data_IF_287869582398
#
_entry.id   IF_287869582398
#
_cell.length_a   1.000
_cell.length_b   1.000
_cell.length_c   1.000
_cell.angle_alpha   90.00
_cell.angle_beta   90.00
_cell.angle_gamma   90.00
#
_symmetry.space_group_name_H-M   'P 1'
#
loop_
_entity.id
_entity.type
_entity.pdbx_description
1 polymer ?
#
# COMPACT_ATOMS: atom_id res chain seq x y z
N UNK A 1 -12.88 1.98 -6.12
CA UNK A 1 -11.88 1.24 -5.78
C UNK A 1 -12.21 2.31 -4.02
N UNK A 2 -11.90 1.65 -2.60
CA UNK A 2 -11.43 2.84 -1.67
C UNK A 2 -10.24 3.46 -1.90
N UNK A 3 -9.79 4.36 -2.10
CA UNK A 3 -8.49 5.18 -2.16
C UNK A 3 -7.68 4.98 -1.05
N UNK A 4 -8.81 4.97 0.25
CA UNK A 4 -7.44 4.55 1.65
C UNK A 4 -6.88 3.07 1.41
N UNK A 5 -7.61 1.95 0.94
CA UNK A 5 -6.94 0.64 0.69
C UNK A 5 -5.93 0.61 -0.48
N UNK A 6 -5.83 1.76 -1.49
CA UNK A 6 -5.33 1.63 -2.60
C UNK A 6 -3.27 1.72 -1.65
N UNK A 7 -2.01 0.89 -1.98
CA UNK A 7 -1.17 0.80 -1.31
C UNK A 7 -0.09 0.49 -2.39
N UNK A 8 0.64 1.56 -2.91
CA UNK A 8 1.82 1.69 -3.32
C UNK A 8 3.44 0.92 -3.24
N UNK A 9 3.84 0.33 -3.54
CA UNK A 9 4.94 -0.36 -3.45
C UNK A 9 6.15 0.61 -4.06
N UNK A 10 6.92 1.35 -3.58
CA UNK A 10 7.84 2.63 -4.49
C UNK A 10 8.97 2.82 -3.56
N UNK A 11 10.21 1.88 -3.80
CA UNK A 11 11.75 1.64 -3.16
C UNK A 11 12.20 3.67 -3.19
N UNK A 12 12.62 3.28 -1.77
CA UNK A 12 13.14 5.11 -1.10
C UNK A 12 14.61 4.90 -1.71
N UNK A 13 15.16 3.87 -3.02
CA UNK A 13 16.48 4.08 -2.91
C UNK A 13 16.67 3.64 -4.32
N UNK A 14 17.77 3.60 -5.22
CA UNK A 14 17.39 3.36 -6.50
C UNK A 14 18.73 1.55 -6.54
N UNK A 15 17.80 0.96 -7.67
CA UNK A 15 18.69 -0.23 -8.04
C UNK A 15 18.10 -1.18 -8.91
N UNK A 16 17.69 -2.48 -8.96
CA UNK A 16 17.39 -3.11 -10.64
C UNK A 16 16.36 -4.28 -10.10
N UNK A 17 15.57 -4.67 -10.47
CA UNK A 17 14.77 -5.72 -10.51
C UNK A 17 15.55 -7.13 -11.27
N UNK A 18 15.95 -7.95 -10.45
CA UNK A 18 16.80 -9.20 -10.50
C UNK A 18 15.59 -10.16 -10.87
N UNK A 19 14.59 -10.21 -10.32
CA UNK A 19 13.11 -11.47 -9.96
C UNK A 19 12.01 -11.35 -9.34
N UNK A 20 10.86 -11.45 -10.16
CA UNK A 20 9.55 -10.97 -9.94
C UNK A 20 9.11 -12.59 -9.49
N UNK A 21 8.37 -11.84 -8.65
CA UNK A 21 7.50 -13.38 -7.70
C UNK A 21 6.15 -13.31 -8.25
N UNK A 22 5.67 -12.06 -8.03
CA UNK A 22 4.55 -11.61 -8.93
C UNK A 22 4.25 -10.76 -10.57
N UNK A 23 3.93 -11.29 -11.18
CA UNK A 23 4.45 -11.56 -12.89
C UNK A 23 3.47 -10.80 -13.51
N UNK A 24 2.07 -10.47 -12.69
CA UNK A 24 0.43 -9.94 -13.99
C UNK A 24 -0.40 -9.18 -12.99
N UNK A 25 -0.91 -8.17 -13.44
CA UNK A 25 -1.81 -7.25 -12.92
C UNK A 25 -3.32 -8.49 -13.39
N UNK A 26 -3.85 -8.08 -12.14
CA UNK A 26 -4.89 -8.95 -11.20
C UNK A 26 -4.61 -10.03 -10.38
N UNK A 27 -3.14 -10.39 -10.26
CA UNK A 27 -2.65 -11.73 -9.53
C UNK A 27 -2.93 -11.03 -8.03
N UNK A 28 -3.96 -11.92 -7.24
CA UNK A 28 -3.92 -11.90 -5.64
C UNK A 28 -2.86 -12.37 -5.02
N UNK A 29 -2.49 -11.20 -3.83
CA UNK A 29 -0.93 -11.68 -2.95
C UNK A 29 -1.79 -11.47 -1.66
N UNK A 30 -1.08 -11.95 -0.87
CA UNK A 30 -1.21 -11.78 0.37
C UNK A 30 -0.10 -10.97 1.17
N UNK A 31 -0.64 -10.35 2.09
CA UNK A 31 0.35 -8.94 2.95
C UNK A 31 1.53 -10.01 3.61
N UNK A 32 2.92 -9.19 3.25
CA UNK A 32 4.33 -9.80 3.12
C UNK A 32 4.41 -10.72 2.19
N UNK A 33 3.75 -11.05 0.99
CA UNK A 33 4.19 -11.87 0.15
C UNK A 33 5.08 -11.83 -0.59
N UNK A 34 5.89 -11.64 -1.23
CA UNK A 34 7.43 -11.51 -1.98
C UNK A 34 7.06 -10.89 -3.05
N UNK A 35 7.02 -10.01 -3.87
CA UNK A 35 6.40 -9.74 -4.99
C UNK A 35 7.74 -9.15 -5.83
N UNK A 36 8.78 -8.77 -5.65
CA UNK A 36 10.08 -9.18 -6.59
C UNK A 36 11.52 -8.94 -5.36
N UNK A 37 12.43 -9.42 -6.28
CA UNK A 37 13.64 -9.12 -5.34
C UNK A 37 14.28 -8.18 -6.07
N UNK A 38 15.06 -7.36 -5.73
CA UNK A 38 15.63 -5.99 -6.28
C UNK A 38 17.32 -5.84 -5.82
N UNK A 39 18.97 -5.44 -6.88
CA UNK A 39 19.51 -5.39 -6.40
C UNK A 39 19.85 -3.80 -6.01
N UNK A 40 20.59 -3.43 -5.10
CA UNK A 40 21.16 -2.17 -5.08
C UNK A 40 22.48 -2.37 -4.76
N UNK A 41 22.72 -1.43 -4.98
CA UNK A 41 24.45 -1.20 -4.82
C UNK A 41 24.78 -0.38 -3.45
N UNK A 42 24.21 0.81 -3.38
CA UNK A 42 24.07 1.57 -2.33
C UNK A 42 23.33 0.77 -1.34
N UNK A 43 22.59 0.25 -1.29
CA UNK A 43 22.09 -0.62 -0.24
C UNK A 43 23.03 -2.20 0.35
N UNK A 44 23.45 -2.70 -0.93
CA UNK A 44 24.81 -3.11 -0.15
C UNK A 44 26.00 -2.62 0.45
N UNK A 45 26.56 -1.32 -0.01
CA UNK A 45 27.31 -0.74 0.79
C UNK A 45 26.78 -0.41 2.05
N UNK A 46 25.66 0.44 2.58
CA UNK A 46 24.96 0.68 3.69
C UNK A 46 24.91 -0.18 4.59
N UNK A 47 24.42 -1.75 3.77
CA UNK A 47 24.75 -3.11 5.04
C UNK A 47 25.96 -2.74 5.41
N UNK A 48 26.93 -3.34 4.86
CA UNK A 48 28.53 -3.64 4.97
C UNK A 48 28.83 -2.39 5.91
N UNK A 49 28.50 -1.10 5.83
CA UNK A 49 29.22 0.21 6.45
C UNK A 49 28.78 -0.26 8.06
N UNK A 50 27.28 -0.70 8.11
CA UNK A 50 26.54 -0.92 9.02
C UNK A 50 27.09 -1.66 10.12
N UNK A 51 27.20 -3.03 9.44
CA UNK A 51 27.63 -4.03 9.91
C UNK A 51 29.30 -3.76 10.45
N UNK A 52 30.47 -3.63 9.93
CA UNK A 52 31.12 -2.89 9.94
C UNK A 52 31.27 -2.00 11.54
N UNK A 53 30.34 -0.96 11.86
CA UNK A 53 30.27 -0.29 12.66
C UNK A 53 29.37 -0.89 13.78
N UNK A 54 28.86 -1.68 13.83
CA UNK A 54 28.13 -2.21 14.49
C UNK A 54 28.90 -3.50 15.31
N UNK A 55 29.72 -4.19 14.61
CA UNK A 55 30.87 -5.50 15.13
C UNK A 55 31.72 -4.34 15.71
N UNK A 56 32.55 -3.82 14.89
CA UNK A 56 33.13 -2.53 15.67
C UNK A 56 32.91 -1.98 16.88
N UNK A 57 32.18 -1.57 17.35
CA UNK A 57 31.80 -1.06 18.61
C UNK A 57 32.10 -2.35 19.99
N UNK A 58 31.71 -3.77 19.53
CA UNK A 58 31.94 -5.07 20.82
C UNK A 58 33.71 -4.76 20.71
N UNK A 59 34.29 -4.51 19.23
CA UNK A 59 35.54 -5.03 19.79
C UNK A 59 36.72 -4.13 20.05
N UNK A 60 36.13 -2.78 19.81
CA UNK A 60 36.71 -1.74 20.67
C UNK A 60 36.12 -1.20 22.11
N UNK A 61 35.52 -2.09 22.87
CA UNK A 61 35.41 -1.86 24.31
C UNK A 61 36.33 -1.44 25.69
N UNK A 62 37.57 -1.75 25.24
CA UNK A 62 38.82 -1.51 25.45
C UNK A 62 39.40 -0.28 25.06
N UNK A 63 38.96 0.42 23.89
CA UNK A 63 39.46 1.78 23.39
C UNK A 63 39.01 2.57 24.49
N UNK A 64 39.92 3.85 23.60
CA UNK A 64 39.71 5.45 24.88
C UNK A 64 38.09 5.25 23.79
N UNK A 65 37.61 6.46 25.08
CA UNK A 65 36.42 7.11 24.68
C UNK A 65 35.85 7.58 23.60
N UNK A 66 36.52 8.20 23.03
CA UNK A 66 36.72 9.16 21.33
C UNK A 66 36.58 8.01 20.74
N UNK A 67 37.10 7.09 20.36
CA UNK A 67 36.91 5.70 19.17
C UNK A 67 35.84 5.09 19.63
N UNK A 68 35.18 4.81 20.73
CA UNK A 68 34.20 4.38 21.13
C UNK A 68 33.37 5.47 20.80
N UNK A 69 32.89 6.62 20.73
CA UNK A 69 31.78 7.26 20.48
C UNK A 69 32.15 7.81 18.69
N UNK A 70 33.32 7.55 18.24
CA UNK A 70 33.56 7.46 16.77
C UNK A 70 32.54 6.45 15.91
N UNK A 71 32.88 5.35 16.34
CA UNK A 71 32.18 3.95 16.00
C UNK A 71 30.77 4.39 16.45
N UNK A 72 30.28 4.45 17.36
CA UNK A 72 29.03 4.62 17.98
C UNK A 72 28.03 5.58 17.22
N UNK A 73 28.57 6.97 16.49
CA UNK A 73 28.23 7.93 15.47
C UNK A 73 27.72 7.21 14.32
N UNK A 74 28.82 6.77 13.87
CA UNK A 74 28.72 5.97 12.43
C UNK A 74 27.89 4.45 12.22
N UNK A 75 27.46 3.83 13.94
CA UNK A 75 26.43 2.85 13.11
C UNK A 75 25.27 3.27 13.36
N UNK A 76 24.60 3.96 14.70
CA UNK A 76 23.70 5.21 14.50
C UNK A 76 23.41 6.20 13.00
N UNK A 77 24.16 6.83 12.57
CA UNK A 77 24.06 7.31 10.98
C UNK A 77 23.97 5.75 10.21
N UNK A 78 24.95 4.63 9.68
CA UNK A 78 24.33 3.67 9.22
C UNK A 78 22.75 3.18 9.46
N UNK A 79 22.46 2.95 10.59
CA UNK A 79 21.19 2.82 11.32
C UNK A 79 19.98 3.21 10.60
N UNK A 80 20.29 4.96 10.68
CA UNK A 80 19.23 5.75 9.88
C UNK A 80 18.84 5.68 8.61
N UNK A 81 20.21 5.39 8.13
CA UNK A 81 19.55 5.43 6.26
C UNK A 81 19.10 4.25 6.01
N UNK A 82 19.55 3.27 6.77
CA UNK A 82 18.82 1.52 6.19
C UNK A 82 17.10 1.78 6.99
N UNK A 83 16.59 2.22 7.96
CA UNK A 83 15.45 2.79 8.70
C UNK A 83 14.35 3.79 7.21
N UNK A 84 15.44 4.79 6.97
CA UNK A 84 14.92 5.92 6.01
C UNK A 84 14.73 4.83 4.25
N UNK A 85 14.98 3.87 4.38
CA UNK A 85 15.19 3.00 2.94
C UNK A 85 13.87 2.04 3.24
N UNK A 86 13.63 1.70 4.34
CA UNK A 86 12.24 1.07 5.09
C UNK A 86 12.33 -0.50 4.85
N UNK A 87 14.12 -0.88 5.48
CA UNK A 87 14.74 -1.91 5.81
C UNK A 87 14.38 -1.88 7.14
N UNK A 88 13.56 -3.60 7.47
CA UNK A 88 12.95 -4.15 8.52
C UNK A 88 13.84 -4.03 10.06
N UNK A 89 13.51 -3.79 10.55
CA UNK A 89 14.37 -4.01 12.26
C UNK A 89 14.58 -5.94 11.99
N UNK A 90 13.90 -6.55 11.71
CA UNK A 90 14.76 -8.33 11.52
C UNK A 90 15.80 -8.34 10.68
N UNK A 91 15.96 -7.54 9.24
CA UNK A 91 17.12 -7.50 8.80
C UNK A 91 18.11 -6.67 9.38
N UNK A 92 18.33 -5.74 9.47
CA UNK A 92 18.97 -4.89 11.01
C UNK A 92 19.53 -5.01 11.78
N UNK A 93 19.26 -6.21 12.50
CA UNK A 93 19.13 -7.21 13.77
C UNK A 93 19.78 -7.97 13.26
N UNK A 94 19.84 -8.48 12.07
CA UNK A 94 20.49 -9.81 11.41
C UNK A 94 22.06 -9.32 11.15
N UNK A 95 22.00 -8.03 10.43
CA UNK A 95 23.45 -7.88 10.36
C UNK A 95 24.22 -7.27 11.45
N UNK A 96 23.49 -6.63 12.54
CA UNK A 96 24.35 -6.52 13.95
C UNK A 96 24.71 -7.54 14.51
N UNK A 97 24.14 -8.61 14.19
CA UNK A 97 24.56 -10.11 14.96
C UNK A 97 25.67 -10.45 14.04
N UNK A 98 26.36 -10.31 13.19
CA UNK A 98 27.17 -10.05 12.56
C UNK A 98 26.58 -11.48 10.94
N UNK A 99 25.18 -11.41 10.77
CA UNK A 99 24.73 -11.98 9.55
C UNK A 99 25.52 -11.29 8.06
N UNK A 100 25.28 -11.98 7.25
CA UNK A 100 25.98 -11.68 5.88
C UNK A 100 25.11 -10.95 5.21
N UNK A 101 25.79 -9.76 4.60
CA UNK A 101 25.25 -8.81 3.47
C UNK A 101 24.66 -9.78 2.47
N UNK A 102 23.06 -9.03 2.91
CA UNK A 102 22.44 -9.30 1.23
C UNK A 102 22.47 -8.90 0.21
N UNK A 103 22.94 -9.32 -0.75
CA UNK A 103 23.02 -9.25 -2.29
C UNK A 103 21.33 -8.28 -2.49
N UNK A 104 20.46 -8.95 -2.72
CA UNK A 104 19.57 -8.77 -2.60
C UNK A 104 18.52 -8.31 -1.42
N UNK A 105 17.62 -7.77 -2.11
CA UNK A 105 16.24 -7.28 -1.08
C UNK A 105 15.00 -7.69 -1.66
N UNK A 106 13.96 -8.42 -0.68
CA UNK A 106 12.99 -8.98 -1.25
C UNK A 106 11.89 -8.23 -0.76
N UNK A 107 11.11 -7.14 -1.74
CA UNK A 107 9.93 -6.34 -1.96
C UNK A 107 8.96 -7.39 -1.73
N UNK A 108 8.34 -6.86 -0.68
CA UNK A 108 6.95 -7.70 -0.20
C UNK A 108 5.55 -6.67 -0.15
N UNK A 109 4.29 -7.65 -0.51
CA UNK A 109 3.59 -6.45 -0.58
C UNK A 109 2.92 -6.14 0.81
N UNK A 110 2.75 -4.54 1.00
CA UNK A 110 2.36 -4.16 2.22
C UNK A 110 0.88 -4.27 2.59
N UNK A 111 -0.13 -5.46 1.80
CA UNK A 111 -1.11 -5.38 2.04
C UNK A 111 -1.93 -6.89 1.36
N UNK A 112 -2.92 -7.36 2.00
CA UNK A 112 -3.59 -8.48 1.09
C UNK A 112 -5.12 -7.96 -0.01
N UNK A 113 -4.55 -8.25 -1.26
CA UNK A 113 -5.12 -7.66 -2.36
C UNK A 113 -5.11 -7.72 -3.59
N UNK A 114 -5.45 -7.44 -4.64
CA UNK A 114 -5.01 -7.59 -5.97
C UNK A 114 -4.08 -6.37 -6.71
N UNK A 115 -3.25 -6.88 -7.30
CA UNK A 115 -2.36 -5.81 -8.38
C UNK A 115 -3.19 -5.48 -9.16
N UNK A 116 -3.06 -4.20 -9.17
CA UNK A 116 -3.96 -3.22 -9.90
C UNK A 116 -2.86 -2.72 -11.06
N UNK A 117 -2.03 -2.38 -10.71
CA UNK A 117 -0.81 -2.33 -11.66
C UNK A 117 0.68 -2.21 -11.35
N UNK A 118 1.28 -3.15 -12.33
CA UNK A 118 2.87 -3.27 -12.38
C UNK A 118 3.36 -2.89 -13.60
N UNK A 119 4.41 -2.16 -12.98
CA UNK A 119 5.65 -1.75 -13.79
C UNK A 119 6.41 -2.20 -13.52
N UNK A 120 7.06 -2.56 -12.68
CA UNK A 120 7.95 -3.72 -12.22
C UNK A 120 8.52 -5.15 -13.63
N UNK A 121 9.46 -4.71 -14.38
CA UNK A 121 10.16 -5.44 -15.23
C UNK A 121 11.78 -6.50 -14.54
N UNK A 122 11.53 -7.29 -14.57
CA UNK A 122 12.96 -7.81 -14.47
C UNK A 122 14.16 -7.66 -15.52
N UNK A 123 15.13 -7.13 -15.06
CA UNK A 123 16.53 -6.55 -15.08
C UNK A 123 16.40 -4.78 -15.54
N UNK A 124 15.18 -4.25 -15.35
CA UNK A 124 14.69 -2.71 -15.06
C UNK A 124 15.26 -2.55 -14.28
N UNK A 125 15.78 -1.03 -14.66
CA UNK A 125 16.51 0.05 -13.45
C UNK A 125 15.22 0.34 -12.88
N UNK A 126 15.38 0.75 -11.61
CA UNK A 126 13.97 1.87 -10.77
C UNK A 126 14.78 3.09 -10.25
N UNK A 127 14.47 3.94 -9.91
CA UNK A 127 14.81 5.48 -9.64
C UNK A 127 13.89 5.42 -7.93
N UNK A 128 14.25 6.30 -7.09
CA UNK A 128 13.64 6.49 -5.79
C UNK A 128 12.31 6.51 -5.73
N UNK A 129 11.06 6.67 -5.22
CA UNK A 129 10.02 6.92 -5.51
C UNK A 129 9.30 6.48 -6.64
N UNK A 130 9.91 5.55 -7.61
CA UNK A 130 9.29 5.12 -8.86
C UNK A 130 8.33 4.13 -7.98
N UNK A 131 6.79 4.00 -8.51
CA UNK A 131 5.86 2.90 -8.43
C UNK A 131 6.21 1.78 -9.25
N UNK A 132 6.23 0.58 -8.23
CA UNK A 132 6.49 -0.78 -9.11
C UNK A 132 5.72 -1.50 -9.16
N UNK A 133 4.85 -1.49 -7.89
CA UNK A 133 3.49 -2.10 -7.90
C UNK A 133 1.97 -1.47 -7.16
N UNK A 134 1.27 -1.64 -7.62
CA UNK A 134 -0.20 -1.05 -6.67
C UNK A 134 -1.20 -1.97 -6.71
N UNK A 135 -1.38 -2.16 -5.25
CA UNK A 135 -2.01 -3.40 -4.88
C UNK A 135 -3.39 -2.90 -3.94
N UNK A 136 -4.67 -3.34 -4.35
CA UNK A 136 -5.96 -2.73 -3.54
C UNK A 136 -6.76 -3.63 -3.23
N UNK A 137 -6.49 -3.71 -1.59
CA UNK A 137 -7.80 -4.29 -0.72
C UNK A 137 -8.72 -4.12 -1.46
N UNK A 138 -9.91 -5.11 -2.08
CA UNK A 138 -10.63 -4.99 -2.28
C UNK A 138 -12.36 -5.39 -1.39
N UNK A 139 -11.46 -5.57 0.16
CA UNK A 139 -12.15 -6.19 0.70
C UNK A 139 -13.53 -5.52 1.43
N UNK A 140 -13.82 -3.98 0.84
CA UNK A 140 -14.61 -3.23 0.91
C UNK A 140 -14.54 -2.23 -0.70
N UNK A 141 -15.77 -1.83 -0.81
CA UNK A 141 -15.71 -0.90 -2.58
C UNK A 141 -16.80 0.29 -2.04
N UNK A 142 -16.39 1.16 -2.87
CA UNK A 142 -17.36 2.28 -2.47
C UNK A 142 -17.69 2.42 -4.27
N UNK A 143 -19.06 2.74 -3.82
CA UNK A 143 -20.29 2.86 -4.91
C UNK A 143 -19.73 4.45 -4.74
N UNK A 144 -20.15 5.40 -5.84
CA UNK A 144 -20.68 6.74 -6.28
C UNK A 144 -21.49 6.84 -6.66
N UNK A 145 -22.76 7.59 -6.43
CA UNK A 145 -23.79 7.41 -7.21
C UNK A 145 -24.31 9.01 -7.00
N UNK A 146 -25.00 9.34 -8.13
CA UNK A 146 -25.06 10.87 -8.44
C UNK A 146 -26.81 11.00 -7.67
N UNK A 147 -26.74 11.77 -7.40
CA UNK A 147 -28.38 11.86 -6.56
C UNK A 147 -28.51 13.27 -6.87
N UNK A 148 -29.91 13.33 -7.96
CA UNK A 148 -30.30 14.80 -8.04
C UNK A 148 -30.47 15.82 -7.09
N UNK A 149 -30.60 17.00 -7.41
CA UNK A 149 -30.63 17.77 -6.33
C UNK A 149 -31.63 18.35 -5.68
N UNK A 150 -32.94 17.51 -6.31
CA UNK A 150 -34.24 17.51 -5.74
C UNK A 150 -34.47 16.30 -4.77
N UNK A 151 -33.45 15.69 -4.70
CA UNK A 151 -33.84 14.46 -3.66
C UNK A 151 -32.68 14.09 -2.75
N UNK A 152 -32.01 14.94 -2.71
CA UNK A 152 -30.35 15.16 -2.20
C UNK A 152 -31.01 15.87 -0.67
N UNK A 153 -31.78 15.84 -0.29
CA UNK A 153 -32.29 16.68 0.82
C UNK A 153 -33.15 15.28 1.90
N UNK A 154 -33.27 14.10 1.28
CA UNK A 154 -33.29 12.90 2.12
C UNK A 154 -32.47 12.14 2.14
N UNK A 155 -31.13 12.51 1.28
CA UNK A 155 -30.17 11.48 1.91
C UNK A 155 -29.35 12.16 3.48
N UNK A 156 -29.07 11.07 4.10
CA UNK A 156 -28.36 11.24 5.07
C UNK A 156 -27.15 10.56 5.04
N UNK A 157 -25.76 10.55 5.60
CA UNK A 157 -24.42 10.01 6.07
C UNK A 157 -25.21 8.79 7.30
N UNK A 158 -24.64 7.50 6.94
CA UNK A 158 -25.33 6.41 7.89
C UNK A 158 -26.82 5.85 7.03
N UNK A 159 -27.20 6.17 6.28
CA UNK A 159 -28.36 5.73 5.89
C UNK A 159 -27.75 4.21 4.87
N UNK A 160 -28.88 3.32 5.25
CA UNK A 160 -29.04 2.17 4.71
C UNK A 160 -29.33 1.96 2.75
N UNK A 161 -28.37 1.75 2.10
CA UNK A 161 -28.67 1.72 1.00
C UNK A 161 -28.82 0.24 0.01
N UNK A 162 -29.42 -0.05 -0.74
CA UNK A 162 -29.98 -1.37 -1.62
C UNK A 162 -28.88 -1.16 -2.86
N UNK A 163 -28.00 -1.54 -2.77
CA UNK A 163 -27.15 -1.64 -4.45
C UNK A 163 -27.45 -2.64 -5.61
N UNK A 164 -27.88 -2.57 -6.35
CA UNK A 164 -28.12 -3.22 -7.52
C UNK A 164 -27.21 -3.07 -8.53
N UNK A 165 -26.27 -4.15 -9.22
CA UNK A 165 -25.14 -4.00 -10.00
C UNK A 165 -25.37 -5.18 -11.48
N UNK A 166 -25.36 -4.25 -12.22
CA UNK A 166 -25.95 -4.91 -13.51
C UNK A 166 -25.25 -6.22 -13.31
N UNK A 167 -24.43 -6.52 -13.12
CA UNK A 167 -23.38 -7.68 -13.46
C UNK A 167 -24.05 -9.02 -12.95
N UNK A 168 -25.33 -8.59 -11.69
CA UNK A 168 -25.24 -9.65 -10.93
C UNK A 168 -26.76 -9.17 -10.70
N UNK A 169 -27.70 -9.23 -11.46
CA UNK A 169 -28.99 -9.01 -11.48
C UNK A 169 -29.94 -9.56 -10.43
N UNK A 170 -29.71 -10.62 -10.02
CA UNK A 170 -30.38 -11.24 -8.93
C UNK A 170 -29.75 -11.37 -7.62
N UNK A 171 -28.77 -10.19 -7.34
CA UNK A 171 -28.20 -9.83 -6.08
C UNK A 171 -28.39 -8.08 -5.99
N UNK A 172 -28.62 -8.05 -4.44
CA UNK A 172 -28.99 -6.86 -4.10
C UNK A 172 -27.77 -6.78 -3.14
N UNK A 173 -26.77 -5.72 -2.88
CA UNK A 173 -25.85 -5.76 -2.35
C UNK A 173 -26.34 -4.14 -1.26
N UNK A 174 -26.17 -4.65 0.09
CA UNK A 174 -26.29 -3.49 0.92
C UNK A 174 -24.73 -2.98 1.20
N UNK A 175 -25.61 -1.65 1.02
CA UNK A 175 -24.14 -0.38 2.00
C UNK A 175 -24.45 0.56 2.48
N UNK A 176 -23.81 1.38 3.14
CA UNK A 176 -23.90 2.53 3.89
C UNK A 176 -22.88 3.82 3.37
N UNK A 177 -24.66 5.22 3.08
CA UNK A 177 -23.92 6.11 3.26
C UNK A 177 -22.67 6.25 3.56
N UNK A 178 -21.94 6.83 3.32
CA UNK A 178 -20.22 7.38 4.37
C UNK A 178 -20.58 8.65 4.00
N UNK A 179 -20.16 9.34 2.95
CA UNK A 179 -20.01 10.86 2.75
C UNK A 179 -21.31 11.10 1.84
N UNK A 180 -22.03 12.41 1.53
CA UNK A 180 -22.05 13.27 0.62
C UNK A 180 -21.21 14.38 0.22
N UNK A 181 -21.02 14.36 -1.12
CA UNK A 181 -20.03 15.60 -1.41
C UNK A 181 -20.54 17.18 -1.58
N UNK A 182 -20.02 17.88 -1.05
CA UNK A 182 -20.51 19.27 -0.83
C UNK A 182 -20.35 20.32 -2.25
N UNK A 183 -20.17 19.38 -3.52
CA UNK A 183 -20.12 20.08 -4.78
C UNK A 183 -21.42 19.44 -5.77
N UNK A 184 -22.11 20.44 -6.23
CA UNK A 184 -23.28 20.05 -7.15
C UNK A 184 -22.47 20.05 -8.53
N UNK A 185 -22.38 18.61 -9.35
CA UNK A 185 -22.10 18.84 -10.82
C UNK A 185 -23.18 19.38 -11.48
N UNK A 186 -22.92 20.74 -12.06
CA UNK A 186 -23.82 21.44 -12.98
C UNK A 186 -24.45 20.94 -13.82
N UNK A 187 -23.79 20.22 -14.37
CA UNK A 187 -24.28 19.65 -15.97
C UNK A 187 -24.92 18.41 -15.62
N UNK A 188 -25.44 17.78 -15.17
CA UNK A 188 -26.22 17.05 -14.21
C UNK A 188 -27.22 17.01 -13.70
N UNK A 189 -27.34 18.34 -12.69
CA UNK A 189 -27.47 18.68 -11.30
C UNK A 189 -28.07 17.61 -10.58
N UNK A 190 -26.71 16.78 -9.98
CA UNK A 190 -26.18 15.83 -9.10
C UNK A 190 -25.43 16.02 -8.30
N UNK A 191 -25.69 15.18 -7.08
CA UNK A 191 -24.86 15.61 -6.05
C UNK A 191 -23.95 14.28 -6.17
N UNK A 192 -22.97 13.79 -5.41
CA UNK A 192 -22.36 12.56 -5.80
C UNK A 192 -22.33 12.56 -3.95
N UNK A 193 -22.87 10.56 -3.84
CA UNK A 193 -23.05 10.09 -2.63
C UNK A 193 -22.02 9.28 -2.79
N UNK A 194 -21.39 8.86 -1.63
CA UNK A 194 -20.65 7.60 -1.50
C UNK A 194 -21.37 6.64 -0.93
N UNK A 195 -21.67 5.39 -0.98
CA UNK A 195 -21.89 4.10 -0.12
C UNK A 195 -20.67 3.48 -0.44
N UNK A 196 -20.55 2.69 1.14
CA UNK A 196 -19.65 1.79 1.26
C UNK A 196 -20.10 0.43 1.15
N UNK A 197 -19.46 -0.55 0.27
CA UNK A 197 -20.27 -2.09 0.24
C UNK A 197 -19.04 -2.82 1.10
N UNK A 198 -19.48 -3.54 1.54
CA UNK A 198 -18.67 -4.79 1.66
C UNK A 198 -18.40 -5.67 0.62
N UNK A 199 -17.22 -6.34 0.42
CA UNK A 199 -16.82 -7.03 -0.65
C UNK A 199 -16.07 -8.28 -0.21
N UNK A 200 -16.58 -9.13 0.78
CA UNK A 200 -15.68 -10.35 1.72
C UNK A 200 -15.16 -11.53 -0.12
N UNK A 201 -16.20 -11.39 -0.88
CA UNK A 201 -15.86 -12.16 -2.01
C UNK A 201 -14.75 -11.85 -3.09
N UNK A 202 -14.46 -10.57 -2.95
CA UNK A 202 -14.21 -9.87 -4.46
C UNK A 202 -14.97 -9.30 -5.75
N UNK A 203 -15.82 -9.76 -5.44
CA UNK A 203 -17.20 -10.29 -6.55
C UNK A 203 -16.90 -8.80 -7.88
N UNK A 204 -17.07 -7.75 -6.59
CA UNK A 204 -17.39 -6.16 -6.95
C UNK A 204 -15.85 -5.58 -7.66
N UNK A 205 -15.62 -5.31 -8.43
CA UNK A 205 -14.82 -4.67 -9.48
C UNK A 205 -14.67 -3.30 -9.44
N UNK A 206 -13.38 -2.51 -9.88
CA UNK A 206 -13.61 -1.44 -10.10
C UNK A 206 -14.06 -0.90 -11.68
N UNK A 207 -14.99 0.07 -11.93
CA UNK A 207 -15.57 0.58 -12.67
C UNK A 207 -16.78 -0.49 -13.44
N UNK A 208 -17.16 -1.25 -12.44
CA UNK A 208 -18.83 -2.01 -12.39
C UNK A 208 -19.74 -0.68 -12.25
N UNK A 209 -20.90 -0.60 -13.06
CA UNK A 209 -21.77 0.30 -13.07
C UNK A 209 -22.63 0.14 -12.06
N UNK A 210 -23.61 0.64 -11.26
CA UNK A 210 -24.60 0.26 -10.20
C UNK A 210 -25.39 1.05 -10.19
N UNK A 211 -26.80 0.31 -9.90
CA UNK A 211 -27.93 1.54 -9.37
C UNK A 211 -28.11 1.86 -7.90
N UNK A 212 -28.36 2.49 -7.53
CA UNK A 212 -28.86 2.99 -5.81
C UNK A 212 -30.16 3.03 -5.54
N UNK A 213 -30.73 2.06 -4.56
CA UNK A 213 -31.44 2.23 -4.19
C UNK A 213 -31.59 2.75 -3.01
N UNK A 214 -32.00 4.34 -2.33
CA UNK A 214 -31.86 4.50 -0.71
C UNK A 214 -33.19 4.03 -0.34
N UNK A 215 -33.53 3.47 0.96
CA UNK A 215 -34.87 3.38 2.07
C UNK A 215 -34.90 4.62 2.30
N UNK A 216 -35.99 5.00 2.23
CA UNK A 216 -36.38 6.68 2.76
C UNK A 216 -36.57 6.10 3.99
N UNK A 217 -36.17 7.46 5.03
CA UNK A 217 -35.90 7.54 6.18
C UNK A 217 -37.31 7.53 6.86
N UNK A 218 -38.08 6.23 7.56
CA UNK A 218 -38.86 6.15 7.77
C UNK A 218 -39.41 7.19 9.03
N UNK A 219 -39.87 8.54 8.38
CA UNK A 219 -40.65 9.05 9.47
C UNK A 219 -41.12 8.48 10.48
N UNK A 220 -40.99 8.47 12.13
CA UNK A 220 -41.26 7.92 13.18
C UNK A 220 -41.92 9.20 13.52
#
# INVERSE_FOLDING_TARGET
VDERRLHTVSPKFEGWIEKLHVNATGQAVGRGQPLAEVYSPELVSAQKEYAIAAQGRESLRDAGPEAQAGMKQLAESGLSRLRNWDISDEQIARLREGGEVRRTLTLRSPASGIVMEKKAVAGMRFMPGEMLYQVADLSSVWVIADVFEQDIGLVRVGQQAKVRIGAYPDKAFEGTVTYVYPTLKAETRSVPVRVELANPGGQLKPAMFASLELSAAGSA
#
